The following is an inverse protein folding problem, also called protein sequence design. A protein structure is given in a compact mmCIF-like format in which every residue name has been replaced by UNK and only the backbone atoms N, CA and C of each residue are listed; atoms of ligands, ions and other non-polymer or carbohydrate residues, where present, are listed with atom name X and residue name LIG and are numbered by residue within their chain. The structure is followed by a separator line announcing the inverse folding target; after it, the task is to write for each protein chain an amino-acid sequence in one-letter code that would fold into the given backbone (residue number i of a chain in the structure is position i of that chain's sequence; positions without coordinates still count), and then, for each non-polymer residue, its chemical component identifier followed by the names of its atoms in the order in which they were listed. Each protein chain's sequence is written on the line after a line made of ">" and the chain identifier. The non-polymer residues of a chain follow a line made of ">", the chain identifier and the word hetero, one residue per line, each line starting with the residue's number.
data_IF_556380132140
#
_entry.id   IF_556380132140
#
_cell.length_a   1.000
_cell.length_b   1.000
_cell.length_c   1.000
_cell.angle_alpha   90.00
_cell.angle_beta   90.00
_cell.angle_gamma   90.00
#
_symmetry.space_group_name_H-M   'P 1'
#
loop_
_entity.id
_entity.type
_entity.pdbx_description
1 polymer ?
#
# COMPACT_ATOMS: atom_id res chain seq x y z
N UNK A 1 26.36 11.08 -4.86
CA UNK A 1 26.55 12.36 -4.42
C UNK A 1 25.29 13.22 -4.79
N UNK A 2 24.16 13.52 -5.09
CA UNK A 2 23.07 13.81 -5.03
C UNK A 2 22.06 13.07 -4.22
N UNK A 3 21.88 11.66 -3.99
CA UNK A 3 21.51 10.61 -3.49
C UNK A 3 22.20 11.38 -1.85
N UNK A 4 23.30 11.08 -2.03
CA UNK A 4 23.90 11.19 -0.28
C UNK A 4 23.90 12.68 -0.07
N UNK A 5 23.65 13.65 -0.42
CA UNK A 5 23.57 15.44 0.20
C UNK A 5 22.11 15.00 0.31
N UNK A 6 20.68 14.36 -0.28
CA UNK A 6 19.53 14.58 0.12
C UNK A 6 19.43 13.33 1.20
N UNK A 7 19.91 12.36 1.54
CA UNK A 7 20.02 11.89 3.00
C UNK A 7 20.44 12.34 3.79
N UNK A 8 21.44 13.35 3.97
CA UNK A 8 22.15 13.94 4.87
C UNK A 8 20.92 15.26 5.27
N UNK A 9 19.86 16.04 4.02
CA UNK A 9 19.18 16.76 4.67
C UNK A 9 17.96 16.64 4.87
N UNK A 10 17.63 15.16 4.94
CA UNK A 10 16.62 14.18 5.58
C UNK A 10 17.03 13.88 6.61
N UNK A 11 17.58 14.03 7.62
CA UNK A 11 18.07 13.09 8.47
C UNK A 11 17.33 13.19 9.73
N UNK A 12 16.49 14.03 10.29
CA UNK A 12 15.64 14.15 11.32
C UNK A 12 13.96 14.37 10.16
N UNK A 13 14.39 13.68 9.59
CA UNK A 13 12.73 13.39 8.34
C UNK A 13 12.47 11.70 8.50
N UNK A 14 11.26 11.33 8.66
CA UNK A 14 10.96 10.11 8.32
C UNK A 14 11.70 9.34 7.65
N UNK A 15 12.28 7.93 7.51
CA UNK A 15 13.65 7.12 7.26
C UNK A 15 12.91 6.66 5.99
N UNK A 16 13.18 7.10 4.64
CA UNK A 16 13.01 6.09 3.59
C UNK A 16 13.07 4.67 3.83
N UNK A 17 14.34 4.03 4.06
CA UNK A 17 14.65 2.63 4.68
C UNK A 17 13.04 1.72 5.42
N UNK A 18 12.68 2.56 6.70
CA UNK A 18 12.06 2.07 7.45
C UNK A 18 10.61 2.69 7.36
N UNK A 19 10.03 3.26 6.29
CA UNK A 19 9.08 3.45 5.48
C UNK A 19 9.00 2.45 4.59
N UNK A 20 9.73 2.23 3.69
CA UNK A 20 9.69 1.10 2.62
C UNK A 20 9.15 -0.75 3.26
N UNK A 21 9.94 -0.50 4.34
CA UNK A 21 9.79 -1.67 4.98
C UNK A 21 8.51 -1.92 6.03
N UNK A 22 8.29 -0.58 5.77
CA UNK A 22 6.68 -0.62 6.46
C UNK A 22 5.33 -0.75 5.37
N UNK A 23 6.17 -0.58 4.30
CA UNK A 23 5.00 -0.59 2.75
C UNK A 23 5.06 -2.07 2.45
N UNK A 24 6.12 -2.42 2.53
CA UNK A 24 6.55 -3.87 2.48
C UNK A 24 5.89 -5.17 3.17
N UNK A 25 5.63 -4.91 4.42
CA UNK A 25 4.91 -5.61 5.67
C UNK A 25 3.32 -5.61 5.45
N UNK A 26 3.20 -4.38 5.37
CA UNK A 26 1.71 -3.92 4.52
C UNK A 26 0.87 -4.86 3.73
N UNK A 27 2.63 -4.76 2.64
CA UNK A 27 1.96 -4.98 1.17
C UNK A 27 1.48 -6.71 1.18
N UNK A 28 2.98 -7.49 1.82
CA UNK A 28 2.23 -8.75 2.25
C UNK A 28 0.92 -9.68 3.18
N UNK A 29 0.99 -8.33 3.96
CA UNK A 29 -0.78 -8.57 4.37
C UNK A 29 -2.12 -8.76 3.74
N UNK A 30 -1.79 -7.33 3.04
CA UNK A 30 -3.42 -7.13 2.67
C UNK A 30 -2.97 -8.04 1.39
N UNK A 31 -2.18 -8.86 0.65
CA UNK A 31 -2.03 -9.82 -0.34
C UNK A 31 -2.30 -10.86 0.25
N UNK A 32 -2.20 -11.17 1.71
CA UNK A 32 -2.77 -12.55 2.01
C UNK A 32 -4.02 -12.45 2.23
N UNK A 33 -4.81 -11.55 2.63
CA UNK A 33 -6.59 -11.25 3.16
C UNK A 33 -7.11 -10.96 1.68
N UNK A 34 -6.61 -10.44 0.48
CA UNK A 34 -6.99 -10.34 -0.78
C UNK A 34 -7.10 -11.73 -1.38
N UNK A 35 -5.54 -12.72 -0.99
CA UNK A 35 -6.36 -13.80 -1.98
C UNK A 35 -7.09 -14.48 -1.12
N UNK A 36 -7.79 -14.40 -0.07
CA UNK A 36 -8.95 -15.10 0.20
C UNK A 36 -10.16 -14.60 -0.21
N UNK A 37 -10.27 -13.08 -0.25
CA UNK A 37 -11.11 -12.58 -1.16
C UNK A 37 -11.65 -12.61 -2.84
N UNK A 38 -10.37 -12.92 -3.34
CA UNK A 38 -10.20 -13.01 -5.09
C UNK A 38 -10.35 -14.91 -4.93
N UNK A 39 -9.96 -15.62 -3.95
CA UNK A 39 -9.87 -17.23 -3.76
C UNK A 39 -11.86 -17.24 -3.37
N UNK A 40 -12.83 -16.79 -2.80
CA UNK A 40 -13.96 -16.86 -2.53
C UNK A 40 -14.50 -16.46 -3.79
N UNK A 41 -14.03 -14.73 -4.52
CA UNK A 41 -15.12 -14.53 -6.00
C UNK A 41 -14.94 -15.66 -7.06
N UNK A 42 -13.57 -16.31 -7.12
CA UNK A 42 -13.34 -17.06 -8.07
C UNK A 42 -14.13 -18.43 -8.05
N UNK A 43 -14.33 -18.66 -6.61
CA UNK A 43 -15.02 -20.53 -6.39
C UNK A 43 -16.27 -19.84 -6.20
N UNK A 44 -16.79 -19.26 -5.84
CA UNK A 44 -18.23 -18.58 -5.32
C UNK A 44 -19.37 -17.60 -6.52
N UNK A 45 -17.95 -16.54 -6.89
CA UNK A 45 -18.72 -15.67 -7.90
C UNK A 45 -19.16 -14.39 -6.73
N UNK A 46 -19.62 -13.49 -7.36
CA UNK A 46 -20.21 -12.13 -6.45
C UNK A 46 -21.24 -12.42 -5.80
N UNK A 47 -22.02 -14.01 -5.84
CA UNK A 47 -23.12 -14.12 -4.85
C UNK A 47 -22.16 -14.86 -3.65
N UNK A 48 -21.67 -14.42 -3.41
CA UNK A 48 -20.85 -14.98 -2.12
C UNK A 48 -21.05 -13.99 -0.97
N UNK A 49 -21.25 -12.69 -1.44
CA UNK A 49 -21.37 -11.44 -0.28
C UNK A 49 -23.21 -11.07 -0.55
N UNK A 50 -23.82 -11.47 -0.13
CA UNK A 50 -25.05 -11.48 -0.25
C UNK A 50 -26.33 -10.03 -0.19
N UNK A 51 -25.21 -9.55 1.06
CA UNK A 51 -25.78 -7.77 1.36
C UNK A 51 -25.16 -6.62 0.00
N UNK A 52 -25.59 -5.76 0.45
CA UNK A 52 -25.19 -4.41 -0.43
C UNK A 52 -24.41 -4.15 -0.15
N UNK A 53 -23.91 -4.39 1.38
CA UNK A 53 -23.06 -3.37 2.57
C UNK A 53 -21.71 -4.45 2.33
N UNK A 54 -21.69 -6.36 2.06
CA UNK A 54 -20.64 -6.76 2.12
C UNK A 54 -20.20 -6.25 0.33
N UNK A 55 -20.52 -6.26 -0.37
CA UNK A 55 -20.32 -6.33 -1.86
C UNK A 55 -19.83 -4.59 -2.06
N UNK A 56 -20.17 -3.32 -1.18
CA UNK A 56 -19.04 -2.27 -1.28
C UNK A 56 -18.03 -2.46 -0.33
N UNK A 57 -18.09 -2.84 0.63
CA UNK A 57 -16.76 -3.75 1.06
C UNK A 57 -15.79 -3.79 0.61
N UNK A 58 -16.11 -5.42 -0.29
CA UNK A 58 -15.01 -5.83 -1.41
C UNK A 58 -14.19 -5.37 -2.20
N UNK A 59 -15.38 -4.11 -2.85
CA UNK A 59 -15.46 -3.31 -3.83
C UNK A 59 -13.65 -2.57 -3.49
N UNK A 60 -14.64 -1.79 -2.29
CA UNK A 60 -13.50 -0.72 -1.24
C UNK A 60 -12.13 -1.03 -1.17
N UNK A 61 -12.47 -2.48 -0.54
CA UNK A 61 -10.93 -2.83 -0.44
C UNK A 61 -10.27 -3.47 -1.67
N UNK A 62 -10.68 -3.74 -2.97
CA UNK A 62 -10.49 -4.41 -4.30
C UNK A 62 -9.49 -2.41 -4.91
N UNK A 63 -10.05 -1.79 -4.72
CA UNK A 63 -9.91 -0.32 -5.13
C UNK A 63 -8.70 0.39 -4.56
N UNK A 64 -8.84 -0.09 -2.91
CA UNK A 64 -8.01 0.82 -2.08
C UNK A 64 -6.66 -0.52 -1.63
N UNK A 65 -6.86 -1.86 -2.47
CA UNK A 65 -5.12 -2.36 -2.47
C UNK A 65 -4.52 -2.16 -3.79
N UNK A 66 -5.69 -2.10 -4.86
CA UNK A 66 -5.37 -1.49 -6.27
C UNK A 66 -4.60 -0.21 -6.02
N UNK A 67 -4.60 0.45 -5.77
CA UNK A 67 -4.26 1.62 -4.68
C UNK A 67 -2.84 1.43 -4.30
N UNK A 68 -2.83 0.34 -3.34
CA UNK A 68 -1.55 0.34 -2.40
C UNK A 68 -0.87 -0.24 -3.59
N UNK A 69 -0.69 -1.20 -3.86
CA UNK A 69 0.04 -1.95 -5.15
C UNK A 69 0.90 -0.72 -6.28
N UNK A 70 -0.07 -0.05 -6.60
CA UNK A 70 0.56 1.18 -7.73
C UNK A 70 1.37 2.29 -6.89
N UNK A 71 0.91 2.41 -5.62
CA UNK A 71 2.22 3.27 -4.63
C UNK A 71 3.88 2.37 -4.58
N UNK A 72 3.38 1.06 -4.06
CA UNK A 72 4.41 0.19 -4.04
C UNK A 72 5.64 0.18 -5.75
N UNK A 73 4.76 0.09 -6.65
CA UNK A 73 5.40 0.39 -7.73
C UNK A 73 5.95 1.82 -7.80
N UNK A 74 5.61 2.70 -7.89
CA UNK A 74 6.20 4.16 -7.82
C UNK A 74 7.34 4.27 -7.06
N UNK A 75 7.37 3.85 -5.48
CA UNK A 75 7.98 4.05 -4.27
C UNK A 75 9.21 3.29 -4.50
N UNK A 76 9.11 2.10 -5.40
CA UNK A 76 10.47 1.46 -5.09
C UNK A 76 11.44 1.74 -5.83
N UNK A 77 11.68 3.28 -6.83
CA UNK A 77 12.26 4.00 -7.10
C UNK A 77 12.82 4.65 -6.36
N UNK A 78 14.03 4.97 -5.51
CA UNK A 78 14.83 5.50 -4.70
C UNK A 78 14.44 7.03 -4.93
N UNK A 79 14.48 7.05 -6.12
CA UNK A 79 14.58 8.83 -6.60
C UNK A 79 13.43 9.44 -6.40
N UNK A 80 12.32 8.26 -6.09
CA UNK A 80 10.72 8.90 -6.39
C UNK A 80 10.67 9.20 -5.02
N UNK A 81 11.09 8.30 -4.15
CA UNK A 81 10.32 8.14 -2.17
C UNK A 81 11.18 9.80 -2.07
N UNK A 82 12.61 9.98 -1.96
CA UNK A 82 12.80 11.31 -1.55
C UNK A 82 12.56 12.02 -2.50
N UNK A 83 12.05 12.74 -3.64
CA UNK A 83 11.44 13.25 -4.29
C UNK A 83 10.30 14.18 -3.91
N UNK A 84 9.05 13.02 -3.37
CA UNK A 84 7.65 12.85 -2.82
C UNK A 84 7.53 12.38 -1.54
N UNK A 85 8.34 12.92 -0.32
CA UNK A 85 8.70 12.61 0.90
C UNK A 85 7.26 12.67 1.54
N UNK A 86 6.97 14.12 1.35
CA UNK A 86 5.56 14.28 1.82
C UNK A 86 4.31 13.71 1.34
N UNK A 87 4.01 13.10 0.32
CA UNK A 87 3.27 12.06 -0.17
C UNK A 87 3.32 11.27 0.63
N UNK A 88 4.76 10.18 0.51
CA UNK A 88 5.21 9.06 1.47
C UNK A 88 3.88 8.76 2.76
N UNK A 89 4.34 10.24 3.43
CA UNK A 89 3.84 10.10 4.96
C UNK A 89 2.18 10.10 4.41
N UNK A 90 1.36 10.26 3.27
CA UNK A 90 -0.03 9.73 3.39
C UNK A 90 -0.11 8.24 2.44
N UNK A 91 0.48 8.20 2.09
CA UNK A 91 0.59 6.37 1.20
C UNK A 91 0.88 5.53 2.69
N UNK A 92 1.86 5.85 3.78
CA UNK A 92 2.02 5.25 5.04
C UNK A 92 1.26 5.25 6.34
N UNK A 93 -0.05 5.99 5.67
CA UNK A 93 -1.12 6.47 6.22
C UNK A 93 -2.37 5.06 5.70
N UNK A 94 -2.27 5.28 4.78
CA UNK A 94 -3.32 4.38 3.55
C UNK A 94 -2.47 2.95 4.12
N UNK A 95 -1.57 2.63 4.20
CA UNK A 95 -0.88 1.48 4.50
C UNK A 95 -1.45 0.89 5.87
N UNK A 96 -1.23 1.76 6.71
CA UNK A 96 -1.78 1.59 8.28
C UNK A 96 -3.54 1.17 8.09
N UNK A 97 -3.96 1.94 7.64
CA UNK A 97 -5.73 2.06 7.40
C UNK A 97 -6.14 0.22 6.85
N UNK A 98 -4.89 -0.24 6.18
CA UNK A 98 -5.44 -1.38 5.49
C UNK A 98 -4.82 -2.30 6.35
N UNK A 99 -3.93 -2.48 7.08
CA UNK A 99 -3.30 -3.28 8.60
C UNK A 99 -4.61 -3.52 9.29
#
# INVERSE_FOLDING_TARGET
>A
KDLDEFKITCRNRLSPEGAMLFMFGGMLYSSLLMLFIFGALIRFGWGYYPTLFDTVIVRMELLLYSLQVIFFIIYLIPKVRFKFQKLQTLVILLYAFQL
#
